data_IF_416431352079
#
_entry.id   IF_416431352079
#
_cell.length_a   1.000
_cell.length_b   1.000
_cell.length_c   1.000
_cell.angle_alpha   90.00
_cell.angle_beta   90.00
_cell.angle_gamma   90.00
#
_symmetry.space_group_name_H-M   'P 1'
#
loop_
_entity.id
_entity.type
_entity.pdbx_description
1 polymer ?
#
# COMPACT_ATOMS: atom_id res chain seq x y z
N UNK A 1 -2.47 -3.07 24.89
CA UNK A 1 -1.47 -4.09 24.39
C UNK A 1 0.01 -3.69 23.98
N UNK A 2 0.28 -3.83 24.52
CA UNK A 2 2.23 -3.36 24.59
C UNK A 2 2.58 -4.46 23.30
N UNK A 3 3.11 -3.86 22.45
CA UNK A 3 3.93 -4.21 21.75
C UNK A 3 5.49 -4.68 22.12
N UNK A 4 5.57 -6.21 21.72
CA UNK A 4 6.80 -6.36 22.26
C UNK A 4 7.86 -7.15 20.94
N UNK A 5 8.96 -6.15 21.09
CA UNK A 5 10.57 -5.84 20.52
C UNK A 5 10.37 -7.53 19.30
N UNK A 6 9.45 -8.58 18.78
CA UNK A 6 9.36 -9.51 17.82
C UNK A 6 8.40 -9.63 17.36
N UNK A 7 7.21 -8.69 17.38
CA UNK A 7 5.63 -8.54 16.62
C UNK A 7 6.40 -8.13 15.05
N UNK A 8 5.82 -9.18 13.78
CA UNK A 8 5.79 -8.49 12.84
C UNK A 8 4.09 -8.44 12.45
N UNK A 9 3.78 -7.52 11.28
CA UNK A 9 2.93 -7.47 10.99
C UNK A 9 2.82 -7.80 9.12
N UNK A 10 1.75 -8.61 8.79
CA UNK A 10 1.22 -8.74 7.58
C UNK A 10 0.02 -7.74 6.94
N UNK A 11 0.11 -7.52 6.03
CA UNK A 11 -0.79 -6.35 5.46
C UNK A 11 -1.70 -6.77 4.49
N UNK A 12 -3.09 -6.75 4.29
CA UNK A 12 -4.02 -6.82 3.84
C UNK A 12 -3.38 -7.28 2.28
N UNK A 13 -3.75 -7.94 1.48
CA UNK A 13 -3.47 -8.07 0.04
C UNK A 13 -4.84 -9.24 -0.39
N UNK A 14 -4.52 -8.58 -1.86
CA UNK A 14 -5.80 -9.61 -2.68
C UNK A 14 -5.83 -9.48 -4.23
N UNK A 15 -5.39 -10.99 -4.89
CA UNK A 15 -5.76 -10.79 -5.90
C UNK A 15 -6.80 -10.47 -6.93
N UNK A 16 -7.00 -9.43 -7.51
CA UNK A 16 -7.90 -9.01 -8.16
C UNK A 16 -7.83 -9.22 -9.79
N UNK A 17 -9.20 -9.23 -10.23
CA UNK A 17 -9.12 -9.12 -11.96
C UNK A 17 -9.55 -7.22 -12.35
N UNK A 18 -8.68 -7.29 -13.33
CA UNK A 18 -9.29 -5.80 -13.09
C UNK A 18 -9.01 -5.81 -15.17
N UNK A 19 -10.29 -4.65 -14.91
CA UNK A 19 -10.74 -5.14 -16.82
C UNK A 19 -9.71 -4.19 -17.74
N UNK A 20 -9.78 -4.47 -18.61
CA UNK A 20 -8.60 -3.78 -19.56
C UNK A 20 -9.64 -3.10 -20.99
N UNK A 21 -8.62 -2.51 -21.93
CA UNK A 21 -9.61 -1.71 -22.84
C UNK A 21 -10.11 -2.77 -24.03
N UNK A 22 -9.89 -3.93 -24.19
CA UNK A 22 -10.26 -4.70 -25.20
C UNK A 22 -11.75 -5.46 -24.44
N UNK A 23 -11.86 -5.03 -23.14
CA UNK A 23 -13.51 -6.26 -21.94
C UNK A 23 -12.64 -7.15 -21.37
N UNK A 24 -11.36 -7.98 -21.87
CA UNK A 24 -10.70 -8.95 -21.05
C UNK A 24 -10.32 -8.32 -19.25
N UNK A 25 -9.96 -9.29 -19.05
CA UNK A 25 -9.94 -9.63 -17.45
C UNK A 25 -8.30 -9.73 -17.33
N UNK A 26 -7.43 -8.62 -17.10
CA UNK A 26 -5.61 -9.68 -16.08
C UNK A 26 -5.94 -9.57 -14.69
N UNK A 27 -5.27 -10.33 -13.73
CA UNK A 27 -5.24 -10.43 -12.30
C UNK A 27 -3.75 -9.35 -12.21
N UNK A 28 -4.26 -8.29 -11.16
CA UNK A 28 -3.30 -7.41 -10.30
C UNK A 28 -3.59 -7.94 -8.81
N UNK A 29 -2.34 -7.33 -8.37
CA UNK A 29 -2.36 -7.54 -7.42
C UNK A 29 -2.48 -6.65 -6.26
N UNK A 30 -3.26 -6.63 -5.71
CA UNK A 30 -4.01 -4.99 -4.74
C UNK A 30 -2.85 -5.60 -3.17
N UNK A 31 -2.71 -4.20 -2.81
CA UNK A 31 -2.72 -3.60 -1.62
C UNK A 31 -3.92 -3.32 -0.72
N UNK A 32 -4.84 -3.30 0.48
CA UNK A 32 -5.20 -2.65 0.85
C UNK A 32 -5.23 -1.69 2.02
N UNK A 33 -5.82 -0.68 1.81
CA UNK A 33 -5.22 0.74 2.90
C UNK A 33 -6.09 1.44 3.03
N UNK A 34 -6.40 1.40 3.83
CA UNK A 34 -7.49 2.53 4.80
C UNK A 34 -7.12 3.66 5.11
N UNK A 35 -5.42 3.80 5.03
CA UNK A 35 -4.71 4.93 5.57
C UNK A 35 -4.24 6.15 3.78
N UNK A 36 -4.69 5.65 3.17
CA UNK A 36 -4.86 5.85 1.62
C UNK A 36 -5.73 6.75 1.37
N UNK A 37 -6.33 7.77 1.11
CA UNK A 37 -7.44 8.69 0.49
C UNK A 37 -8.28 8.24 -0.81
N UNK A 38 -7.32 7.80 -1.53
CA UNK A 38 -7.61 7.48 -2.95
C UNK A 38 -7.05 5.88 -3.54
N UNK A 39 -7.32 5.23 -4.70
CA UNK A 39 -6.97 4.53 -5.38
C UNK A 39 -5.40 4.90 -6.25
N UNK A 40 -4.84 3.93 -6.35
CA UNK A 40 -3.47 4.02 -7.37
C UNK A 40 -2.90 2.53 -7.67
N UNK A 41 -2.74 3.31 -8.60
CA UNK A 41 -2.08 2.12 -9.62
C UNK A 41 -0.71 2.61 -10.22
N UNK A 42 0.46 1.12 -9.93
CA UNK A 42 1.52 1.33 -10.95
C UNK A 42 1.41 1.55 -12.73
N UNK A 43 2.39 2.28 -13.04
CA UNK A 43 2.49 2.76 -13.97
C UNK A 43 2.78 1.52 -15.37
N UNK A 44 3.45 0.13 -14.76
CA UNK A 44 3.23 -0.71 -15.44
C UNK A 44 2.32 -1.36 -15.47
N UNK A 45 1.30 -1.49 -15.14
CA UNK A 45 0.22 -1.67 -14.43
C UNK A 45 -0.75 -1.17 -15.60
N UNK A 46 -0.51 -0.28 -15.59
CA UNK A 46 -1.47 1.07 -16.16
C UNK A 46 -1.12 0.83 -18.01
N UNK A 47 0.35 0.67 -18.18
CA UNK A 47 1.13 0.55 -19.76
C UNK A 47 -0.30 -1.23 -19.79
N UNK A 48 -0.17 -2.38 -19.30
CA UNK A 48 -0.26 -3.30 -19.23
C UNK A 48 -2.22 -3.21 -19.76
N UNK A 49 -3.05 -2.25 -19.21
CA UNK A 49 -4.00 -2.39 -19.65
C UNK A 49 -4.67 -1.70 -20.54
N UNK A 50 -3.45 -1.07 -21.43
CA UNK A 50 -3.88 -0.07 -22.12
C UNK A 50 -5.29 1.14 -22.32
N UNK A 51 -5.68 1.36 -20.88
CA UNK A 51 -6.74 2.05 -21.22
C UNK A 51 -6.62 3.62 -21.35
N UNK A 52 -7.48 4.11 -21.86
CA UNK A 52 -7.28 5.74 -21.71
C UNK A 52 -7.36 6.42 -20.30
N UNK A 53 -5.61 7.11 -20.40
CA UNK A 53 -5.77 7.94 -19.75
C UNK A 53 -6.18 9.18 -19.66
N UNK A 54 -6.31 10.11 -18.63
CA UNK A 54 -6.81 11.14 -18.02
C UNK A 54 -6.16 11.86 -17.54
N UNK A 55 -6.18 13.42 -17.77
CA UNK A 55 -5.42 14.01 -17.18
C UNK A 55 -5.89 14.21 -15.68
N UNK A 56 -4.94 14.51 -14.54
CA UNK A 56 -5.30 15.05 -13.36
C UNK A 56 -4.54 15.74 -12.61
N UNK A 57 -4.17 16.39 -12.12
CA UNK A 57 -3.60 17.08 -10.92
C UNK A 57 -4.16 17.03 -9.45
N UNK A 58 -3.79 16.84 -8.51
CA UNK A 58 -3.77 16.11 -7.45
C UNK A 58 -2.66 16.04 -6.57
N UNK A 59 -1.99 16.66 -5.50
CA UNK A 59 -1.34 17.03 -4.58
C UNK A 59 -1.24 15.70 -3.56
N UNK A 60 -0.43 15.21 -3.53
CA UNK A 60 -0.69 13.86 -2.50
C UNK A 60 0.38 14.69 -1.21
N UNK A 61 -0.52 14.82 0.00
CA UNK A 61 0.48 14.35 1.06
C UNK A 61 0.74 13.43 1.96
N UNK A 62 2.24 12.93 1.94
CA UNK A 62 2.25 11.73 2.50
C UNK A 62 2.90 11.94 4.16
N UNK A 63 3.25 10.91 4.64
CA UNK A 63 4.00 11.01 6.20
C UNK A 63 4.81 12.09 5.88
N UNK A 64 5.40 13.33 7.07
CA UNK A 64 6.22 14.17 6.85
C UNK A 64 6.16 14.93 5.84
N UNK A 65 5.11 15.21 5.47
CA UNK A 65 4.87 16.46 4.23
C UNK A 65 5.25 16.45 3.54
N UNK A 66 5.83 15.52 2.60
CA UNK A 66 6.60 15.14 1.48
C UNK A 66 5.06 15.33 0.80
N UNK A 67 5.71 16.18 -0.52
CA UNK A 67 4.71 16.85 -1.51
C UNK A 67 4.86 15.94 -2.83
N UNK A 68 3.84 15.28 -3.48
CA UNK A 68 3.63 15.14 -4.38
C UNK A 68 3.08 14.83 -5.65
N UNK A 69 3.10 15.33 -6.88
CA UNK A 69 2.13 15.40 -7.61
C UNK A 69 1.80 14.14 -8.92
N UNK A 70 0.80 14.26 -8.55
CA UNK A 70 -0.08 12.88 -9.39
C UNK A 70 -0.68 13.75 -11.05
N UNK A 71 -0.24 13.17 -12.13
CA UNK A 71 -0.76 13.89 -13.28
C UNK A 71 -1.73 13.22 -14.01
N UNK A 72 -1.64 11.59 -13.90
CA UNK A 72 -2.51 11.02 -14.24
C UNK A 72 -3.68 9.83 -13.98
N UNK A 73 -4.06 9.55 -14.18
CA UNK A 73 -5.14 8.06 -13.48
C UNK A 73 -6.36 7.50 -14.66
N UNK A 74 -6.52 6.64 -14.45
CA UNK A 74 -7.60 5.48 -15.24
C UNK A 74 -8.89 4.95 -14.19
N UNK A 75 -10.02 5.05 -15.67
CA UNK A 75 -11.21 5.02 -14.88
C UNK A 75 -11.40 3.13 -15.66
N UNK A 76 -11.51 2.25 -14.58
CA UNK A 76 -12.20 0.87 -14.97
C UNK A 76 -12.82 0.32 -14.04
N UNK A 77 -13.19 -1.43 -14.22
CA UNK A 77 -13.62 -1.87 -13.35
C UNK A 77 -12.43 -3.11 -12.76
N UNK A 78 -12.99 -3.62 -11.45
CA UNK A 78 -12.17 -4.47 -10.65
C UNK A 78 -13.23 -5.58 -10.49
N UNK A 79 -12.96 -6.50 -10.25
CA UNK A 79 -13.82 -7.91 -9.82
C UNK A 79 -13.05 -8.60 -9.06
N UNK A 80 -13.79 -9.43 -7.87
CA UNK A 80 -13.47 -10.56 -7.14
C UNK A 80 -12.58 -11.78 -8.38
N UNK A 81 -11.62 -12.27 -7.95
CA UNK A 81 -10.99 -13.61 -8.16
C UNK A 81 -12.08 -14.67 -8.29
N UNK A 82 -12.39 -14.93 -6.80
CA UNK A 82 -13.04 -15.68 -6.17
C UNK A 82 -15.05 -15.34 -6.00
N UNK A 83 -15.22 -14.46 -6.52
CA UNK A 83 -16.73 -13.98 -6.46
C UNK A 83 -17.11 -13.70 -7.93
N UNK A 84 -18.01 -12.59 -7.63
CA UNK A 84 -18.74 -12.41 -8.86
C UNK A 84 -19.09 -10.47 -8.50
N UNK A 85 -18.80 -9.84 -7.31
CA UNK A 85 -19.12 -8.76 -7.08
C UNK A 85 -17.49 -7.60 -7.98
N UNK A 86 -18.13 -6.54 -8.05
CA UNK A 86 -17.32 -5.70 -9.51
C UNK A 86 -17.57 -4.67 -8.44
N UNK A 87 -16.73 -3.78 -9.12
CA UNK A 87 -16.45 -1.96 -8.60
C UNK A 87 -15.25 -1.65 -9.43
N UNK A 88 -16.01 -0.26 -9.82
CA UNK A 88 -15.91 0.93 -10.88
C UNK A 88 -15.40 1.78 -10.38
N UNK A 89 -13.48 2.10 -10.55
CA UNK A 89 -12.86 2.63 -9.87
C UNK A 89 -11.92 3.65 -10.61
N UNK A 90 -11.69 4.89 -9.88
CA UNK A 90 -10.48 5.85 -10.49
C UNK A 90 -9.31 5.11 -9.75
N UNK A 91 -8.00 5.44 -10.54
CA UNK A 91 -6.73 4.93 -10.11
C UNK A 91 -5.86 6.08 -10.69
N UNK A 92 -4.92 6.10 -9.65
CA UNK A 92 -3.95 7.39 -10.09
C UNK A 92 -2.68 6.64 -10.32
N UNK A 93 -1.91 6.84 -11.43
CA UNK A 93 -0.65 6.52 -12.13
C UNK A 93 0.35 6.98 -11.29
N UNK A 94 1.06 5.66 -10.35
CA UNK A 94 2.32 6.24 -9.93
C UNK A 94 3.10 5.34 -10.27
N UNK A 95 4.88 5.91 -10.50
CA UNK A 95 6.00 4.80 -10.89
C UNK A 95 5.84 3.82 -10.05
N UNK A 96 5.99 3.54 -8.82
CA UNK A 96 6.15 2.66 -7.84
C UNK A 96 4.55 2.84 -6.51
N UNK A 97 4.25 2.15 -5.89
CA UNK A 97 3.28 2.20 -4.93
C UNK A 97 3.96 1.28 -3.60
N UNK A 98 4.83 0.74 -3.85
CA UNK A 98 5.44 -0.18 -2.19
C UNK A 98 6.77 -0.91 -3.16
N UNK A 99 7.54 -1.73 -1.88
CA UNK A 99 7.82 -2.47 -2.20
C UNK A 99 7.60 -4.00 -2.37
N UNK A 100 7.97 -5.22 -2.20
CA UNK A 100 7.65 -6.07 -1.92
C UNK A 100 6.89 -6.50 -0.70
N UNK A 101 5.62 -6.99 -0.83
CA UNK A 101 5.00 -7.29 0.22
C UNK A 101 4.32 -8.74 0.50
N UNK A 102 4.62 -9.79 1.38
CA UNK A 102 5.58 -9.46 2.25
C UNK A 102 7.31 -9.11 1.72
N UNK A 103 8.01 -8.63 2.66
CA UNK A 103 9.49 -8.65 1.97
C UNK A 103 10.49 -9.73 1.87
N UNK A 104 9.71 -10.78 3.12
CA UNK A 104 10.13 -12.04 2.70
C UNK A 104 9.42 -12.81 3.14
N UNK A 105 9.38 -14.33 2.89
CA UNK A 105 8.47 -15.29 2.90
C UNK A 105 8.17 -15.45 4.41
N UNK A 106 7.02 -15.88 4.64
CA UNK A 106 6.30 -15.61 5.99
C UNK A 106 5.80 -17.39 5.86
N UNK A 107 6.57 -18.14 7.24
CA UNK A 107 6.10 -19.14 7.91
C UNK A 107 4.47 -19.21 8.03
N UNK A 108 3.64 -19.68 7.42
CA UNK A 108 2.50 -19.93 7.93
C UNK A 108 1.84 -21.14 8.25
N UNK A 109 2.35 -22.61 8.77
CA UNK A 109 2.18 -23.62 9.08
C UNK A 109 1.63 -23.33 10.28
N UNK A 110 2.02 -22.64 11.41
CA UNK A 110 0.82 -22.89 12.47
C UNK A 110 -0.26 -21.74 12.62
N UNK A 111 -0.55 -21.50 11.53
CA UNK A 111 -1.96 -20.56 10.89
C UNK A 111 -3.12 -21.82 11.20
N UNK A 112 -4.13 -21.17 11.84
CA UNK A 112 -5.52 -22.04 11.52
C UNK A 112 -6.31 -21.34 10.57
N UNK A 113 -5.98 -21.37 8.95
CA UNK A 113 -6.98 -20.67 7.78
C UNK A 113 -7.95 -22.21 7.56
N UNK A 114 -8.88 -21.97 7.32
CA UNK A 114 -9.71 -22.76 7.78
C UNK A 114 -9.56 -23.35 6.01
N UNK A 115 -9.83 -24.73 5.46
CA UNK A 115 -9.75 -25.38 4.12
C UNK A 115 -11.07 -24.33 3.40
N UNK A 116 -12.08 -24.66 4.08
CA UNK A 116 -13.32 -24.35 3.25
C UNK A 116 -13.75 -22.51 2.87
N UNK A 117 -12.72 -21.82 3.40
CA UNK A 117 -12.63 -20.40 2.91
C UNK A 117 -11.89 -19.72 1.78
N UNK A 118 -12.34 -18.80 0.75
CA UNK A 118 -11.60 -18.77 -0.47
C UNK A 118 -10.98 -17.15 0.19
N UNK A 119 -9.08 -17.32 0.09
CA UNK A 119 -8.45 -15.92 0.14
C UNK A 119 -8.43 -15.38 -0.60
N UNK A 120 -8.44 -13.68 -0.74
CA UNK A 120 -8.22 -13.22 -2.19
C UNK A 120 -7.35 -12.93 -2.19
N UNK A 121 -6.22 -13.38 -1.62
CA UNK A 121 -4.49 -13.62 -2.24
C UNK A 121 -3.88 -14.73 -1.54
N UNK A 122 -4.27 -15.78 -2.39
CA UNK A 122 -3.26 -16.92 -2.00
C UNK A 122 -2.24 -17.23 -1.61
N UNK A 123 -1.11 -16.27 -2.00
CA UNK A 123 0.14 -16.11 -2.29
C UNK A 123 0.54 -14.59 -0.85
N UNK A 124 -0.35 -14.32 -0.65
CA UNK A 124 -0.17 -13.31 0.79
C UNK A 124 0.86 -13.41 1.95
N UNK A 125 1.79 -14.76 1.76
CA UNK A 125 2.92 -14.94 2.56
C UNK A 125 4.20 -15.13 1.84
N UNK A 126 4.18 -14.96 0.68
CA UNK A 126 5.05 -14.89 -0.68
C UNK A 126 5.42 -13.50 -0.88
N UNK A 127 6.96 -13.24 -0.87
CA UNK A 127 7.18 -11.93 -1.70
C UNK A 127 6.88 -11.73 -3.06
N UNK A 128 6.14 -10.06 -3.39
CA UNK A 128 5.30 -10.49 -4.54
C UNK A 128 5.15 -9.15 -4.64
N UNK A 129 5.65 -7.85 -5.76
CA UNK A 129 4.98 -6.67 -5.89
C UNK A 129 3.66 -6.42 -5.83
N UNK A 130 3.16 -5.36 -5.66
CA UNK A 130 1.87 -4.84 -5.52
C UNK A 130 1.85 -4.06 -7.13
N UNK A 131 0.55 -4.28 -7.47
CA UNK A 131 0.17 -3.56 -8.48
C UNK A 131 -0.75 -2.16 -8.66
N UNK A 132 -1.40 -2.24 -7.61
CA UNK A 132 -2.05 -1.22 -7.41
C UNK A 132 -2.75 -0.80 -5.82
N UNK A 133 -3.03 0.35 -5.12
CA UNK A 133 -3.72 0.21 -4.16
C UNK A 133 -5.22 0.28 -3.80
N UNK A 134 -5.69 -0.07 -3.06
CA UNK A 134 -7.08 0.06 -2.76
C UNK A 134 -6.93 0.91 -1.55
N UNK A 135 -7.59 2.44 -1.68
CA UNK A 135 -7.59 3.54 -0.40
C UNK A 135 -9.24 3.01 -0.06
N UNK A 136 -8.99 4.27 1.56
CA UNK A 136 -10.20 3.96 1.72
C UNK A 136 -11.92 4.63 1.15
N UNK A 137 -11.68 5.55 -0.28
CA UNK A 137 -12.45 5.72 -0.95
C UNK A 137 -13.45 4.23 -1.36
N UNK A 138 -12.79 3.01 -1.65
CA UNK A 138 -13.50 1.73 -1.59
C UNK A 138 -13.09 0.81 -0.79
N UNK A 139 -12.25 0.87 -0.01
CA UNK A 139 -11.76 -0.65 1.31
C UNK A 139 -12.32 -0.29 1.90
N UNK A 140 -13.48 0.50 2.33
CA UNK A 140 -14.53 0.29 3.68
C UNK A 140 -15.90 -0.70 3.00
N UNK A 141 -16.08 -0.42 1.60
CA UNK A 141 -17.49 -1.02 0.95
C UNK A 141 -16.87 -2.27 0.70
N UNK A 142 -15.54 -2.70 0.63
CA UNK A 142 -15.15 -4.07 0.78
C UNK A 142 -15.77 -4.78 1.75
N UNK A 143 -15.49 -4.76 2.76
CA UNK A 143 -15.41 -5.15 3.92
C UNK A 143 -16.77 -5.63 4.22
N UNK A 144 -16.75 -6.90 4.82
CA UNK A 144 -17.79 -7.82 4.69
C UNK A 144 -17.96 -8.92 6.12
N UNK A 145 -19.42 -8.75 6.57
CA UNK A 145 -19.54 -9.50 7.83
C UNK A 145 -18.07 -10.95 8.07
N UNK A 146 -17.83 -10.55 9.03
CA UNK A 146 -17.05 -12.33 9.52
C UNK A 146 -15.87 -12.01 9.71
N UNK A 147 -15.09 -12.37 10.56
CA UNK A 147 -13.78 -12.08 11.10
C UNK A 147 -13.86 -13.68 12.27
N UNK A 148 -12.31 -14.00 11.86
CA UNK A 148 -11.98 -15.32 12.72
C UNK A 148 -10.71 -15.10 13.29
N UNK A 149 -10.12 -14.80 14.48
CA UNK A 149 -9.18 -14.53 15.21
C UNK A 149 -9.09 -15.89 15.63
N UNK A 150 -7.69 -16.13 15.35
CA UNK A 150 -7.12 -17.78 15.74
C UNK A 150 -5.72 -17.48 16.70
N UNK A 151 -5.97 -16.27 17.61
CA UNK A 151 -5.10 -16.11 18.91
C UNK A 151 -4.30 -14.55 18.49
N UNK A 152 -3.59 -14.75 19.88
CA UNK A 152 -2.87 -13.09 20.10
C UNK A 152 -1.53 -13.22 19.05
N UNK A 153 -1.27 -14.42 18.86
CA UNK A 153 0.29 -14.48 18.11
C UNK A 153 0.07 -14.83 16.54
N UNK A 154 -1.03 -14.74 16.21
CA UNK A 154 -1.59 -15.12 14.67
C UNK A 154 -2.63 -14.17 14.24
N UNK A 155 -2.22 -13.97 12.89
CA UNK A 155 -3.45 -12.63 11.91
C UNK A 155 -4.53 -12.86 11.88
N UNK A 156 -5.45 -12.05 11.66
CA UNK A 156 -6.61 -11.59 11.75
C UNK A 156 -7.31 -12.36 10.22
N UNK A 157 -8.34 -13.26 9.94
CA UNK A 157 -8.85 -13.18 8.54
C UNK A 157 -10.00 -12.27 8.91
N UNK A 158 -10.32 -11.26 7.72
CA UNK A 158 -11.20 -10.69 7.29
C UNK A 158 -11.58 -11.17 6.32
N UNK A 159 -13.37 -11.08 6.58
CA UNK A 159 -13.98 -11.23 5.28
C UNK A 159 -14.29 -10.00 4.57
N UNK A 160 -13.96 -10.10 3.23
CA UNK A 160 -14.43 -9.05 2.06
C UNK A 160 -15.32 -9.68 0.81
N UNK A 161 -16.11 -8.79 0.18
CA UNK A 161 -15.98 -8.97 -0.89
C UNK A 161 -15.43 -9.48 -2.07
N UNK A 162 -13.76 -9.45 -2.03
CA UNK A 162 -12.65 -10.02 -2.57
C UNK A 162 -12.75 -11.52 -2.07
N UNK A 163 -13.07 -11.91 -1.00
CA UNK A 163 -12.65 -13.22 -0.61
C UNK A 163 -11.88 -12.82 0.95
N UNK A 164 -11.33 -13.61 1.67
CA UNK A 164 -10.80 -13.82 3.01
C UNK A 164 -9.39 -12.83 2.90
N UNK A 165 -9.45 -11.74 3.39
CA UNK A 165 -7.77 -11.51 3.50
C UNK A 165 -7.43 -11.71 5.46
N UNK A 166 -6.39 -12.20 4.74
CA UNK A 166 -5.05 -12.13 5.99
C UNK A 166 -4.31 -10.97 6.51
N UNK A 167 -4.38 -10.46 7.71
CA UNK A 167 -3.81 -9.19 7.99
C UNK A 167 -3.63 -8.87 9.69
N UNK A 168 -2.61 -8.44 10.12
CA UNK A 168 -2.00 -7.91 11.40
C UNK A 168 -1.41 -8.54 11.78
N UNK A 169 -0.81 -8.52 13.11
CA UNK A 169 0.32 -8.69 14.17
C UNK A 169 0.71 -10.59 14.06
N UNK A 170 1.56 -10.82 13.43
CA UNK A 170 1.76 -12.40 14.11
C UNK A 170 3.26 -12.36 14.90
N UNK A 171 3.39 -13.38 15.45
CA UNK A 171 4.98 -14.29 16.23
C UNK A 171 5.70 -14.57 15.18
N UNK A 172 6.68 -14.44 14.77
CA UNK A 172 7.51 -15.58 14.02
C UNK A 172 8.36 -16.45 14.83
N UNK A 173 8.14 -17.46 13.94
CA UNK A 173 8.84 -18.45 14.92
C UNK A 173 10.69 -18.01 15.34
N UNK A 174 11.22 -17.78 14.56
CA UNK A 174 12.34 -17.35 14.65
C UNK A 174 13.03 -15.46 14.81
N UNK A 175 14.07 -15.58 15.63
CA UNK A 175 14.50 -13.75 15.57
C UNK A 175 15.31 -13.18 14.50
N UNK A 176 14.19 -12.58 13.63
CA UNK A 176 14.70 -11.98 12.34
C UNK A 176 15.04 -10.62 12.80
N UNK A 177 16.40 -9.63 12.74
CA UNK A 177 16.80 -8.39 12.27
C UNK A 177 15.16 -7.59 11.78
N UNK A 178 14.91 -6.64 12.59
CA UNK A 178 13.57 -5.97 12.21
C UNK A 178 13.28 -5.03 10.93
N UNK A 179 12.78 -5.30 9.92
CA UNK A 179 12.54 -4.14 8.82
C UNK A 179 11.27 -3.88 8.75
N UNK A 180 10.55 -2.64 8.91
CA UNK A 180 9.48 -2.22 8.93
C UNK A 180 9.33 -1.37 7.74
N UNK A 181 8.64 -2.08 6.61
CA UNK A 181 8.26 -1.25 5.17
C UNK A 181 6.76 -0.46 5.32
N UNK A 182 7.66 1.18 5.61
CA UNK A 182 6.09 1.72 5.34
C UNK A 182 6.23 2.61 3.70
N UNK A 183 5.01 1.82 3.25
CA UNK A 183 4.39 2.41 2.13
C UNK A 183 3.97 4.33 1.75
N UNK A 184 5.16 4.70 1.38
CA UNK A 184 5.64 6.05 1.21
C UNK A 184 5.83 6.11 -0.05
N UNK A 185 4.87 6.79 -0.98
CA UNK A 185 4.88 7.51 -1.99
C UNK A 185 6.08 8.13 -2.36
N UNK A 186 7.15 7.68 -2.23
CA UNK A 186 8.71 8.32 -2.73
C UNK A 186 8.80 8.40 -3.79
N UNK A 187 9.08 9.50 -4.73
CA UNK A 187 9.20 9.82 -5.32
C UNK A 187 11.00 10.45 -5.07
N UNK A 188 11.82 10.15 -5.92
CA UNK A 188 12.86 10.03 -5.60
C UNK A 188 12.94 11.54 -6.60
N UNK A 189 13.41 12.48 -5.43
CA UNK A 189 13.92 13.86 -5.55
C UNK A 189 15.34 13.69 -6.14
N UNK A 190 15.24 14.26 -7.42
CA UNK A 190 16.59 14.11 -7.81
C UNK A 190 17.84 15.20 -7.04
N UNK A 191 19.12 15.16 -7.36
CA UNK A 191 19.82 15.58 -6.40
C UNK A 191 19.94 16.88 -6.11
N UNK A 192 19.53 17.62 -7.20
CA UNK A 192 18.64 19.00 -7.56
C UNK A 192 18.16 19.35 -5.63
N UNK A 193 17.42 18.58 -5.04
CA UNK A 193 16.37 18.74 -4.48
C UNK A 193 17.02 18.83 -3.06
N UNK A 194 17.79 18.05 -2.72
CA UNK A 194 19.09 17.77 -1.53
C UNK A 194 19.57 19.22 -1.44
N UNK A 195 20.49 19.56 -2.39
CA UNK A 195 20.91 20.77 -2.25
C UNK A 195 20.46 21.88 -2.25
N UNK A 196 18.83 22.08 -2.39
CA UNK A 196 17.89 23.16 -1.86
C UNK A 196 17.31 23.14 -0.09
N UNK A 197 17.57 21.44 0.32
CA UNK A 197 16.80 21.72 1.61
C UNK A 197 18.42 21.73 2.33
N UNK A 198 19.69 21.52 2.23
CA UNK A 198 21.20 21.78 2.34
C UNK A 198 21.00 23.58 2.29
N UNK A 199 20.83 24.15 1.38
CA UNK A 199 21.44 25.78 1.04
C UNK A 199 19.79 26.42 2.25
N UNK A 200 19.06 25.55 2.27
CA UNK A 200 17.79 26.26 3.30
C UNK A 200 18.23 26.30 4.97
N UNK A 201 18.78 24.71 5.03
CA UNK A 201 19.42 24.85 6.41
C UNK A 201 20.88 25.74 6.39
N UNK A 202 21.49 25.91 5.67
CA UNK A 202 22.83 26.86 6.40
C UNK A 202 22.50 28.21 6.08
N UNK A 203 20.99 28.77 5.07
CA UNK A 203 20.71 29.78 5.23
C UNK A 203 20.02 30.65 6.13
N UNK A 204 19.85 29.09 7.43
CA UNK A 204 18.56 29.33 8.81
C UNK A 204 20.17 29.60 9.89
N UNK A 205 21.28 29.04 9.46
CA UNK A 205 22.52 29.69 10.12
C UNK A 205 22.97 30.44 10.32
N UNK A 206 22.97 30.99 8.94
CA UNK A 206 23.30 32.61 8.99
C UNK A 206 22.28 33.57 9.22
N UNK A 207 21.12 33.20 9.34
CA UNK A 207 20.55 34.39 10.06
C UNK A 207 20.57 33.92 11.44
N UNK A 208 20.45 32.80 12.35
CA UNK A 208 20.48 33.23 13.51
C UNK A 208 22.29 33.61 13.85
N UNK A 209 23.21 33.93 13.48
CA UNK A 209 24.48 34.33 14.18
C UNK A 209 24.70 35.63 13.94
N UNK A 210 23.48 35.84 13.21
CA UNK A 210 23.33 38.19 12.54
C UNK A 210 22.08 38.65 14.11
N UNK A 211 21.75 38.06 14.70
CA UNK A 211 20.94 38.33 15.97
C UNK A 211 21.27 38.41 17.16
N UNK A 212 22.51 38.04 17.56
CA UNK A 212 23.49 38.65 19.07
C UNK A 212 24.87 39.07 18.28
N UNK A 213 24.50 40.85 18.62
CA UNK A 213 25.26 41.41 18.79
C UNK A 213 25.09 42.17 19.76
N UNK A 214 25.47 42.43 20.92
CA UNK A 214 25.22 42.86 22.20
C UNK A 214 25.31 45.04 21.66
N UNK A 215 24.69 45.82 21.80
CA UNK A 215 24.44 46.92 22.32
C UNK A 215 24.09 47.41 23.62
N UNK A 216 25.03 48.12 24.22
CA UNK A 216 25.21 48.81 25.70
C UNK A 216 24.01 48.95 26.45
#
# INVERSE_FOLDING_TARGET
>A
MHATVSDKVILATAVIKIKTNSGDFVLARALLDSGSQINFVTEELAQRLHLRREDSCISLLGIGESNSQVKKKIHTVVKSRVGCNEYAIDLWILKSISGYQPDHTVNVSGWKIPDNIQLADPYFFKPQKIDLLIGAETFFDLLSVGQIKQGPECPILQKTSLGWIVSGRYTPGEKSHQKMTVNLSYQEESLSSIDKTLLKFLDCRRCALSLQSPFR
#
